data_IF_010866364993
#
_entry.id   IF_010866364993
#
_cell.length_a   1.000
_cell.length_b   1.000
_cell.length_c   1.000
_cell.angle_alpha   90.00
_cell.angle_beta   90.00
_cell.angle_gamma   90.00
#
_symmetry.space_group_name_H-M   'P 1'
#
loop_
_entity.id
_entity.type
_entity.pdbx_description
1 polymer ?
#
# COMPACT_ATOMS: atom_id res chain seq x y z
N UNK A 1 8.47 -5.11 8.86
CA UNK A 1 9.39 -3.82 7.98
C UNK A 1 10.94 -3.94 8.38
N UNK A 2 11.69 -4.67 8.48
CA UNK A 2 13.05 -5.28 8.89
C UNK A 2 13.92 -4.62 7.79
N UNK A 3 13.38 -4.32 6.53
CA UNK A 3 14.21 -3.64 5.12
C UNK A 3 13.75 -2.23 4.40
N UNK A 4 12.77 -1.77 4.82
CA UNK A 4 12.01 -0.55 4.56
C UNK A 4 12.74 0.84 5.47
N UNK A 5 13.13 1.79 4.93
CA UNK A 5 13.40 2.79 4.95
C UNK A 5 12.30 3.61 5.48
N UNK A 6 12.61 5.12 6.01
CA UNK A 6 11.25 5.82 6.46
C UNK A 6 10.54 6.55 5.37
N UNK A 7 11.30 6.77 3.99
CA UNK A 7 11.02 7.34 2.85
C UNK A 7 10.32 6.10 1.86
N UNK A 8 10.50 5.03 2.39
CA UNK A 8 9.78 4.08 1.52
C UNK A 8 8.65 4.03 2.09
N UNK A 9 8.29 3.92 3.28
CA UNK A 9 6.87 3.75 4.13
C UNK A 9 6.38 5.40 3.74
N UNK A 10 6.66 6.39 3.65
CA UNK A 10 5.85 7.86 3.14
C UNK A 10 5.68 7.32 1.76
N UNK A 11 6.63 7.26 1.00
CA UNK A 11 6.20 6.87 -0.39
C UNK A 11 5.41 5.88 -0.84
N UNK A 12 4.90 4.84 -0.07
CA UNK A 12 3.86 3.89 -0.37
C UNK A 12 2.76 4.42 0.41
N UNK A 13 2.44 5.28 1.75
CA UNK A 13 1.79 5.98 2.38
C UNK A 13 1.02 7.00 1.45
N UNK A 14 1.87 8.09 0.52
CA UNK A 14 1.35 8.57 -0.43
C UNK A 14 0.67 8.32 -1.60
N UNK A 15 1.25 6.95 -2.16
CA UNK A 15 0.72 5.73 -3.37
C UNK A 15 -0.60 5.69 -2.69
N UNK A 16 -0.78 4.97 -1.11
CA UNK A 16 -2.00 4.37 -0.96
C UNK A 16 -3.19 5.68 -0.73
N UNK A 17 -2.53 6.54 -0.03
CA UNK A 17 -3.53 7.80 -0.03
C UNK A 17 -3.91 8.29 -1.76
N UNK A 18 -3.43 8.22 -2.97
CA UNK A 18 -3.91 8.51 -3.45
C UNK A 18 -4.87 7.21 -4.41
N UNK A 19 -4.37 6.03 -4.22
CA UNK A 19 -5.28 5.21 -4.53
C UNK A 19 -6.85 5.31 -3.92
N UNK A 20 -6.77 5.13 -2.52
CA UNK A 20 -7.92 5.55 -1.59
C UNK A 20 -9.20 6.79 -2.12
N UNK A 21 -8.18 8.14 -2.76
CA UNK A 21 -8.95 8.88 -2.86
C UNK A 21 -9.51 8.86 -4.28
N UNK A 22 -8.48 8.24 -5.43
CA UNK A 22 -9.08 8.35 -6.43
C UNK A 22 -9.69 6.92 -7.16
N UNK A 23 -10.19 6.16 -5.83
CA UNK A 23 -11.21 4.86 -6.20
C UNK A 23 -12.12 5.79 -5.26
N UNK A 24 -12.72 6.43 -4.33
CA UNK A 24 -13.49 7.16 -3.82
C UNK A 24 -13.70 6.10 -2.48
N UNK A 25 -12.93 5.85 -1.73
CA UNK A 25 -12.81 5.13 -0.83
C UNK A 25 -11.99 5.53 0.56
N UNK A 26 -12.64 6.79 1.33
CA UNK A 26 -12.64 7.70 1.92
C UNK A 26 -12.71 7.12 3.47
N UNK A 27 -13.56 5.67 3.47
CA UNK A 27 -13.55 5.02 4.62
C UNK A 27 -12.63 4.07 5.10
N UNK A 28 -11.42 4.03 4.12
CA UNK A 28 -10.21 3.63 4.65
C UNK A 28 -9.11 4.18 5.31
N UNK A 29 -9.69 5.78 5.08
CA UNK A 29 -8.25 6.68 5.50
C UNK A 29 -8.05 6.24 6.95
N UNK A 30 -8.75 5.45 8.19
CA UNK A 30 -8.91 5.49 9.21
C UNK A 30 -7.77 3.92 9.71
N UNK A 31 -7.84 3.24 8.12
CA UNK A 31 -6.77 2.02 8.37
C UNK A 31 -5.48 2.10 7.58
N UNK A 32 -5.28 3.02 7.13
CA UNK A 32 -4.16 3.37 6.16
C UNK A 32 -2.98 2.73 6.48
N UNK A 33 -2.92 2.71 7.31
CA UNK A 33 -1.29 2.26 8.35
C UNK A 33 -1.26 0.69 7.98
N UNK A 34 -2.36 0.10 8.43
CA UNK A 34 -2.35 -1.51 8.20
C UNK A 34 -2.15 -1.90 6.37
N UNK A 35 -2.68 -0.54 5.93
CA UNK A 35 -2.96 -1.00 4.01
C UNK A 35 -1.59 -0.92 3.66
N UNK A 36 -0.53 -0.15 4.44
CA UNK A 36 0.70 0.43 4.08
C UNK A 36 1.57 -1.00 4.09
N UNK A 37 1.57 -1.53 5.52
CA UNK A 37 1.70 -2.82 6.19
C UNK A 37 1.96 -3.68 5.42
N UNK A 38 0.52 -4.25 4.51
CA UNK A 38 0.06 -4.87 3.79
C UNK A 38 0.91 -5.26 1.96
N UNK A 39 0.80 -3.90 1.64
CA UNK A 39 1.34 -3.67 0.62
C UNK A 39 3.04 -3.60 0.23
N UNK A 40 3.63 -3.08 2.19
CA UNK A 40 5.34 -3.42 2.02
C UNK A 40 5.18 -4.82 2.11
N UNK A 41 4.77 -5.59 2.72
CA UNK A 41 5.29 -7.46 3.05
C UNK A 41 4.61 -7.83 2.27
N UNK A 42 3.71 -7.60 0.81
CA UNK A 42 3.06 -8.23 -0.25
C UNK A 42 4.54 -8.00 -1.13
N UNK A 43 5.25 -6.73 -1.06
CA UNK A 43 5.75 -6.44 -2.26
C UNK A 43 7.09 -7.08 -1.60
N UNK A 44 7.73 -7.15 -0.32
CA UNK A 44 8.98 -7.86 0.27
C UNK A 44 8.75 -9.31 -0.10
N UNK A 45 7.76 -10.13 0.00
CA UNK A 45 7.39 -11.42 -0.28
C UNK A 45 7.49 -12.01 -1.40
N UNK A 46 7.30 -10.76 -2.47
CA UNK A 46 7.69 -10.79 -4.14
C UNK A 46 9.17 -11.03 -4.55
N UNK A 47 9.89 -10.14 -3.35
CA UNK A 47 11.04 -9.89 -3.79
C UNK A 47 11.52 -8.49 -4.54
N UNK A 48 10.41 -7.65 -4.30
CA UNK A 48 10.47 -6.62 -5.37
C UNK A 48 11.01 -5.66 -4.26
N UNK A 49 11.94 -4.58 -4.61
CA UNK A 49 12.84 -3.33 -4.29
C UNK A 49 11.39 -2.46 -3.69
N UNK A 50 11.55 -1.46 -2.90
CA UNK A 50 10.82 -0.53 -2.12
C UNK A 50 10.46 0.53 -3.29
N UNK A 51 11.38 0.66 -4.69
CA UNK A 51 11.12 1.38 -6.08
C UNK A 51 10.00 2.30 -5.87
N UNK A 52 9.38 3.59 -6.72
CA UNK A 52 7.97 4.09 -6.59
C UNK A 52 7.26 3.34 -7.38
N UNK A 53 7.60 2.71 -8.09
CA UNK A 53 7.22 1.60 -9.55
C UNK A 53 6.56 0.94 -9.35
N UNK A 54 7.47 0.03 -8.45
CA UNK A 54 7.32 -1.41 -7.55
C UNK A 54 5.90 -1.06 -6.39
N UNK A 55 6.41 0.05 -5.79
CA UNK A 55 5.34 -0.02 -4.91
C UNK A 55 3.81 0.79 -5.34
N UNK A 56 3.93 1.40 -6.05
CA UNK A 56 2.46 1.76 -7.32
C UNK A 56 2.12 0.31 -7.96
N UNK A 57 2.53 -0.48 -8.66
CA UNK A 57 2.13 -1.69 -9.08
C UNK A 57 1.57 -2.70 -8.12
N UNK A 58 2.33 -2.72 -6.72
CA UNK A 58 1.47 -3.76 -5.75
C UNK A 58 0.29 -2.71 -4.84
N UNK A 59 0.52 -1.44 -5.03
CA UNK A 59 -0.70 -0.61 -4.40
C UNK A 59 -2.16 -1.01 -5.52
N UNK A 60 -2.20 -0.91 -6.65
CA UNK A 60 -3.11 -0.85 -7.77
C UNK A 60 -3.87 -2.59 -7.70
N UNK A 61 -2.64 -3.40 -7.50
CA UNK A 61 -3.44 -4.27 -7.50
C UNK A 61 -4.13 -5.12 -6.25
N UNK A 62 -3.43 -4.15 -5.24
CA UNK A 62 -4.10 -5.02 -3.91
C UNK A 62 -5.53 -3.94 -3.70
N UNK A 63 -5.36 -2.75 -4.67
CA UNK A 63 -6.98 -2.39 -4.49
C UNK A 63 -8.06 -2.80 -5.33
N UNK A 64 -7.24 -3.80 -6.52
CA UNK A 64 -8.14 -4.14 -7.73
C UNK A 64 -8.93 -5.74 -7.31
N UNK A 65 -8.02 -6.13 -6.47
CA UNK A 65 -8.19 -7.31 -6.08
C UNK A 65 -8.92 -7.29 -4.46
N UNK A 66 -9.55 -6.31 -4.25
CA UNK A 66 -10.26 -5.95 -2.55
C UNK A 66 -9.70 -6.52 -1.47
N UNK A 67 -8.13 -6.56 -1.56
CA UNK A 67 -7.55 -7.14 -0.03
C UNK A 67 -7.72 -6.65 0.81
N UNK A 68 -7.95 -5.13 0.94
CA UNK A 68 -8.67 -4.59 2.15
C UNK A 68 -10.10 -5.19 2.84
N UNK A 69 -10.96 -5.91 2.00
CA UNK A 69 -11.80 -6.26 2.40
C UNK A 69 -12.33 -6.57 3.74
N UNK A 70 -11.32 -7.36 4.17
CA UNK A 70 -11.62 -8.09 5.47
C UNK A 70 -10.81 -7.00 6.84
N UNK A 71 -10.59 -5.89 6.47
CA UNK A 71 -10.28 -4.76 7.05
C UNK A 71 -11.03 -3.68 8.02
N UNK A 72 -12.51 -3.55 6.97
CA UNK A 72 -13.48 -2.83 7.68
C UNK A 72 -14.63 -3.62 8.36
#
# INVERSE_FOLDING_TARGET
>A
MLYSNKDDIKNCKEIVRSEIKNRGLDQLNGIIEIIVEDIMNITYAKGGGYSKDTLKSFAEVYFDEYMYSNLL
#
